data_IF_792331492459
#
_entry.id   IF_792331492459
#
_cell.length_a   1.000
_cell.length_b   1.000
_cell.length_c   1.000
_cell.angle_alpha   90.00
_cell.angle_beta   90.00
_cell.angle_gamma   90.00
#
_symmetry.space_group_name_H-M   'P 1'
#
loop_
_entity.id
_entity.type
_entity.pdbx_description
1 polymer ?
#
# COMPACT_ATOMS: atom_id res chain seq x y z
N UNK A 1 -13.11 15.52 18.14
CA UNK A 1 -12.87 14.48 16.61
C UNK A 1 -12.25 13.28 16.85
N UNK A 2 -13.23 11.73 17.00
CA UNK A 2 -12.61 11.00 17.26
C UNK A 2 -12.56 10.27 16.04
N UNK A 3 -11.26 9.55 15.61
CA UNK A 3 -10.87 9.08 13.95
C UNK A 3 -11.36 7.48 14.32
N UNK A 4 -11.50 6.95 13.80
CA UNK A 4 -12.05 5.23 13.06
C UNK A 4 -11.14 4.70 13.10
N UNK A 5 -10.51 3.19 13.94
CA UNK A 5 -9.85 2.72 14.36
C UNK A 5 -9.90 1.19 13.64
N UNK A 6 -9.10 0.81 12.54
CA UNK A 6 -9.40 -0.08 11.93
C UNK A 6 -8.95 -1.56 12.53
N UNK A 7 -10.05 -2.12 13.10
CA UNK A 7 -8.84 -3.39 14.50
C UNK A 7 -9.04 -4.36 12.80
N UNK A 8 -9.86 -4.91 12.44
CA UNK A 8 -9.84 -6.15 11.42
C UNK A 8 -8.64 -6.41 10.85
N UNK A 9 -7.59 -5.08 9.91
CA UNK A 9 -6.83 -5.53 9.01
C UNK A 9 -6.75 -6.43 8.53
N UNK A 10 -6.39 -6.74 7.42
CA UNK A 10 -5.91 -8.18 6.89
C UNK A 10 -4.92 -7.96 7.43
N UNK A 11 -3.61 -9.32 7.87
CA UNK A 11 -2.79 -9.49 8.28
C UNK A 11 -1.83 -9.52 6.59
N UNK A 12 -0.71 -9.12 6.34
CA UNK A 12 0.24 -9.14 5.46
C UNK A 12 1.05 -10.27 5.02
N UNK A 13 1.05 -10.68 3.87
CA UNK A 13 1.65 -11.92 3.72
C UNK A 13 3.22 -12.21 4.66
N UNK A 14 3.08 -13.44 4.96
CA UNK A 14 4.19 -13.61 6.12
C UNK A 14 5.78 -13.97 5.94
N UNK A 15 5.65 -13.87 4.41
CA UNK A 15 6.94 -13.78 3.84
C UNK A 15 7.92 -12.56 4.17
N UNK A 16 6.93 -11.83 4.38
CA UNK A 16 7.40 -10.18 4.73
C UNK A 16 8.01 -10.18 6.43
N UNK A 17 8.12 -10.81 6.42
CA UNK A 17 8.15 -11.27 8.03
C UNK A 17 9.38 -11.95 8.68
N UNK A 18 9.42 -12.34 7.59
CA UNK A 18 10.64 -13.49 7.37
C UNK A 18 11.90 -13.45 6.69
N UNK A 19 11.87 -12.62 5.38
CA UNK A 19 12.82 -12.34 4.69
C UNK A 19 13.90 -11.72 5.07
N UNK A 20 14.60 -12.21 4.99
CA UNK A 20 16.26 -11.69 5.33
C UNK A 20 16.64 -10.01 5.55
N UNK A 21 17.35 -9.52 6.26
CA UNK A 21 17.61 -8.26 5.83
C UNK A 21 17.94 -7.77 4.85
N UNK A 22 18.95 -8.78 4.15
CA UNK A 22 19.27 -8.22 3.19
C UNK A 22 18.37 -8.03 1.76
N UNK A 23 17.25 -8.80 1.88
CA UNK A 23 16.28 -8.47 0.71
C UNK A 23 14.64 -8.02 1.73
N UNK A 24 15.15 -7.06 2.45
CA UNK A 24 14.01 -6.39 3.11
C UNK A 24 13.22 -5.54 2.11
N UNK A 25 14.14 -4.81 1.37
CA UNK A 25 13.87 -4.55 0.22
C UNK A 25 12.86 -5.00 -0.79
N UNK A 26 12.61 -5.96 -0.79
CA UNK A 26 11.25 -6.63 -1.41
C UNK A 26 10.09 -6.40 -0.69
N UNK A 27 9.96 -6.63 0.46
CA UNK A 27 8.99 -6.43 1.45
C UNK A 27 8.86 -4.91 1.26
N UNK A 28 9.35 -3.47 1.37
CA UNK A 28 8.87 -2.32 1.20
C UNK A 28 8.67 -1.68 -0.29
N UNK A 29 9.12 -2.77 -1.46
CA UNK A 29 8.30 -2.18 -2.80
C UNK A 29 6.56 -3.12 -2.67
N UNK A 30 6.49 -4.29 -2.04
CA UNK A 30 5.23 -4.89 -1.72
C UNK A 30 4.12 -3.69 -0.54
N UNK A 31 4.99 -3.21 0.33
CA UNK A 31 3.72 -2.30 1.00
C UNK A 31 3.91 -0.92 0.59
N UNK A 32 4.47 -0.12 -0.47
CA UNK A 32 4.47 0.83 -1.02
C UNK A 32 3.41 0.56 -2.27
N UNK A 33 3.40 -0.65 -2.92
CA UNK A 33 2.61 -0.78 -3.88
C UNK A 33 0.94 -1.10 -3.34
N UNK A 34 1.03 -1.60 -2.12
CA UNK A 34 -0.38 -2.25 -1.56
C UNK A 34 -0.78 -0.93 -1.02
N UNK A 35 -0.26 0.47 -0.28
CA UNK A 35 -0.32 1.19 -0.17
C UNK A 35 -0.72 2.34 -1.04
N UNK A 36 -0.19 2.52 -2.51
CA UNK A 36 -0.52 2.81 -3.83
C UNK A 36 -2.12 2.63 -4.15
N UNK A 37 -2.11 1.23 -4.45
CA UNK A 37 -2.96 0.92 -4.59
C UNK A 37 -4.28 0.92 -4.05
N UNK A 38 -4.33 1.08 -2.25
CA UNK A 38 -5.26 1.38 -2.07
C UNK A 38 -5.85 2.99 -1.92
N UNK A 39 -4.78 3.44 -1.95
CA UNK A 39 -5.34 4.99 -2.42
C UNK A 39 -5.85 5.48 -3.48
N UNK A 40 -5.55 4.71 -4.77
CA UNK A 40 -5.94 4.84 -6.08
C UNK A 40 -7.56 4.76 -5.81
N UNK A 41 -8.10 3.50 -5.29
CA UNK A 41 -9.19 3.10 -4.82
C UNK A 41 -10.27 3.71 -3.85
N UNK A 42 -9.30 4.59 -2.76
CA UNK A 42 -9.97 5.28 -2.01
C UNK A 42 -10.28 6.89 -2.99
N UNK A 43 -9.67 7.29 -3.64
CA UNK A 43 -9.87 8.37 -4.84
C UNK A 43 -10.81 8.43 -5.66
N UNK A 44 -10.80 6.85 -6.19
CA UNK A 44 -11.28 6.34 -7.21
C UNK A 44 -13.02 6.31 -6.87
N UNK A 45 -12.92 5.76 -5.75
CA UNK A 45 -14.77 5.33 -5.05
C UNK A 45 -15.02 6.65 -4.35
N UNK A 46 -14.35 7.66 -3.77
CA UNK A 46 -14.61 8.67 -3.02
C UNK A 46 -15.14 7.56 -1.51
N UNK A 47 -14.57 6.99 -0.60
CA UNK A 47 -14.99 6.19 -0.07
C UNK A 47 -13.90 5.56 1.02
N UNK A 48 -13.32 5.98 2.42
CA UNK A 48 -12.32 5.96 2.88
C UNK A 48 -12.71 4.55 3.91
N UNK A 49 -13.62 3.67 4.04
CA UNK A 49 -14.14 3.03 4.97
C UNK A 49 -12.52 1.86 4.77
N UNK A 50 -12.65 1.07 6.11
CA UNK A 50 -11.63 0.29 6.55
C UNK A 50 -11.10 -0.80 5.64
N UNK A 51 -12.40 -1.33 4.69
CA UNK A 51 -12.03 -2.47 3.89
C UNK A 51 -11.46 -2.06 2.63
N UNK A 52 -12.07 -0.26 2.34
CA UNK A 52 -11.06 -0.10 1.64
C UNK A 52 -9.56 0.55 1.36
N UNK A 53 -9.64 1.51 2.61
CA UNK A 53 -7.98 1.89 3.43
C UNK A 53 -7.29 0.96 3.16
N UNK A 54 -7.86 -0.42 3.64
CA UNK A 54 -6.86 -1.46 4.61
C UNK A 54 -7.54 -2.47 3.79
N UNK A 55 -7.63 -3.19 2.34
CA UNK A 55 -7.81 -4.20 1.29
C UNK A 55 -6.51 -5.53 1.82
N UNK A 56 -7.79 -6.42 1.51
CA UNK A 56 -6.67 -7.88 1.53
C UNK A 56 -5.29 -7.69 0.34
N UNK A 57 -4.42 -7.87 0.21
CA UNK A 57 -2.99 -8.41 0.16
C UNK A 57 -3.13 -9.12 -1.13
N UNK A 58 -4.17 -9.89 -1.28
CA UNK A 58 -3.93 -10.76 -2.24
C UNK A 58 -3.49 -10.06 -3.94
N UNK A 59 -4.38 -9.17 -4.19
CA UNK A 59 -4.32 -8.07 -5.56
C UNK A 59 -2.51 -7.46 -5.68
N UNK A 60 -2.39 -7.28 -4.54
CA UNK A 60 -1.04 -6.25 -4.50
C UNK A 60 0.33 -7.08 -4.48
N UNK A 61 -0.06 -8.37 -4.06
CA UNK A 61 0.69 -9.51 -3.61
C UNK A 61 0.82 -10.18 -5.47
N UNK A 62 -0.68 -10.36 -6.07
CA UNK A 62 -0.40 -10.90 -7.42
C UNK A 62 0.22 -10.05 -8.51
N UNK A 63 0.88 -8.89 -8.01
CA UNK A 63 0.76 -7.53 -9.43
C UNK A 63 3.02 -7.68 -8.66
N UNK A 64 3.02 -7.64 -7.68
CA UNK A 64 4.25 -8.12 -6.99
C UNK A 64 5.30 -9.26 -7.68
N UNK A 65 4.12 -10.41 -7.82
CA UNK A 65 4.89 -11.43 -8.20
C UNK A 65 5.01 -11.57 -9.62
N UNK A 66 4.18 -10.88 -10.03
CA UNK A 66 4.32 -10.55 -11.87
C UNK A 66 5.51 -9.31 -12.16
N UNK A 67 5.45 -8.08 -11.53
CA UNK A 67 6.61 -7.43 -11.71
C UNK A 67 8.09 -7.30 -11.45
N UNK A 68 7.92 -7.60 -10.05
CA UNK A 68 9.18 -7.51 -9.22
C UNK A 68 9.27 -8.32 -8.38
N UNK A 69 9.11 -9.98 -8.78
CA UNK A 69 9.42 -10.70 -8.12
C UNK A 69 10.78 -11.24 -8.21
N UNK A 70 11.16 -11.31 -9.91
CA UNK A 70 12.42 -11.48 -10.04
C UNK A 70 13.63 -10.05 -10.58
N UNK A 71 12.82 -9.14 -9.92
CA UNK A 71 13.80 -8.05 -10.23
C UNK A 71 14.98 -7.62 -8.98
N UNK A 72 15.85 -7.05 -9.83
CA UNK A 72 17.02 -6.62 -8.72
C UNK A 72 16.90 -5.36 -7.93
N UNK A 73 18.00 -5.25 -7.08
CA UNK A 73 17.67 -4.53 -6.18
C UNK A 73 17.48 -2.89 -6.18
N UNK A 74 18.34 -2.93 -7.53
CA UNK A 74 18.45 -1.33 -8.38
C UNK A 74 16.99 -1.20 -9.18
N UNK A 75 16.77 -2.48 -9.58
CA UNK A 75 14.98 -1.99 -9.82
C UNK A 75 13.97 -1.77 -9.00
N UNK A 76 14.45 -2.43 -7.70
CA UNK A 76 13.26 -2.51 -6.37
C UNK A 76 13.48 -1.00 -6.10
N UNK A 77 14.74 -0.31 -5.96
CA UNK A 77 14.64 0.87 -5.61
C UNK A 77 14.04 2.08 -6.76
N UNK A 78 14.21 1.74 -7.89
CA UNK A 78 13.59 3.02 -9.02
C UNK A 78 12.05 2.45 -8.70
N UNK A 79 11.44 1.46 -8.71
CA UNK A 79 9.82 1.11 -8.30
C UNK A 79 9.43 2.06 -7.16
N UNK A 80 10.38 1.64 -6.14
CA UNK A 80 10.11 2.52 -4.76
C UNK A 80 9.77 3.61 -5.03
N UNK A 81 10.39 4.76 -5.53
CA UNK A 81 10.81 5.75 -6.10
C UNK A 81 9.52 6.49 -6.63
N UNK A 82 9.48 5.37 -7.82
CA UNK A 82 7.91 5.89 -8.52
C UNK A 82 6.70 5.71 -8.08
N UNK A 83 6.22 4.16 -7.22
CA UNK A 83 5.57 4.19 -6.82
C UNK A 83 5.31 5.30 -5.55
N UNK A 84 6.21 5.68 -4.59
CA UNK A 84 6.14 6.47 -4.03
C UNK A 84 5.52 8.25 -4.31
N UNK A 85 6.20 8.51 -5.46
CA UNK A 85 5.80 9.50 -6.11
C UNK A 85 4.32 9.79 -6.74
N UNK A 86 4.00 8.50 -7.03
CA UNK A 86 2.89 8.67 -7.43
C UNK A 86 1.40 8.66 -6.40
N UNK A 87 1.86 8.00 -4.88
CA UNK A 87 1.34 8.09 -3.79
C UNK A 87 1.14 9.29 -3.16
N UNK A 88 2.26 10.22 -3.36
CA UNK A 88 2.44 11.85 -3.12
C UNK A 88 1.53 12.41 -3.92
N UNK A 89 1.59 12.04 -4.93
CA UNK A 89 0.55 12.87 -5.69
C UNK A 89 -1.00 12.83 -5.49
N UNK A 90 -1.16 11.93 -5.11
CA UNK A 90 -2.78 10.95 -4.45
C UNK A 90 -3.04 11.90 -2.68
N UNK A 91 -2.11 12.09 -1.95
CA UNK A 91 -2.13 12.58 -0.56
C UNK A 91 -2.94 13.62 -0.23
N UNK A 92 -3.63 14.26 -0.97
CA UNK A 92 -4.26 15.33 -0.45
C UNK A 92 -5.43 15.12 -0.63
N UNK A 93 -5.63 14.42 -1.59
CA UNK A 93 -7.24 14.16 -2.15
C UNK A 93 -7.54 12.81 -1.25
N UNK A 94 -7.02 12.04 -0.33
CA UNK A 94 -6.85 10.61 0.02
C UNK A 94 -7.15 11.18 1.45
N UNK A 95 -6.19 12.20 1.84
CA UNK A 95 -6.73 13.08 3.12
C UNK A 95 -7.75 13.51 3.36
N UNK A 96 -8.34 14.45 2.48
CA UNK A 96 -9.46 15.13 2.96
C UNK A 96 -10.56 13.97 2.65
N UNK A 97 -10.65 13.11 2.12
CA UNK A 97 -11.55 12.10 1.60
C UNK A 97 -11.73 11.37 3.08
N UNK A 98 -10.30 10.79 3.80
CA UNK A 98 -10.63 9.94 4.66
C UNK A 98 -10.56 10.91 6.08
N UNK A 99 -9.97 12.04 6.10
CA UNK A 99 -10.22 12.74 7.50
C UNK A 99 -12.31 13.31 7.73
N UNK A 100 -12.61 13.37 6.19
CA UNK A 100 -14.39 13.76 6.06
C UNK A 100 -14.89 12.39 6.90
N UNK A 101 -14.22 11.23 6.52
CA UNK A 101 -15.09 10.49 7.40
C UNK A 101 -14.42 9.70 8.54
N UNK A 102 -13.94 10.42 8.81
CA UNK A 102 -13.37 10.17 10.20
C UNK A 102 -11.94 8.88 10.54
N UNK A 103 -11.40 8.75 9.24
CA UNK A 103 -10.56 7.48 8.90
C UNK A 103 -8.84 7.77 8.60
N UNK A 104 -8.51 9.08 9.10
CA UNK A 104 -7.22 9.47 8.91
C UNK A 104 -6.33 9.56 10.22
#
# INVERSE_FOLDING_TARGET
QQYRICNDRPARPTWMDEVHPRESYKALTLMDLYELRAWEQIVDTGNCGCDIRFPGWEDASEEFNERYRLASAAEHTAAQRDIRQQRNELRHAVQDICEAQGNW
#
